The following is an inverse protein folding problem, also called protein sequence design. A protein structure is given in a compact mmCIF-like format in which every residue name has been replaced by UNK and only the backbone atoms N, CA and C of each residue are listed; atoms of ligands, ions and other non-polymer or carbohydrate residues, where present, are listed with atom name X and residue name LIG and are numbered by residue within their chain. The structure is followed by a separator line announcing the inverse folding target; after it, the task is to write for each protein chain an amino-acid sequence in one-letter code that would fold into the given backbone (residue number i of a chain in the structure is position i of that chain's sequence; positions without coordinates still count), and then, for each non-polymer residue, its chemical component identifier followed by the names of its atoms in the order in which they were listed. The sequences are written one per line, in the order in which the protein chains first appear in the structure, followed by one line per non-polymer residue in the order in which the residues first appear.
data_IF_074098918806
#
_entry.id   IF_074098918806
#
_cell.length_a   1.000
_cell.length_b   1.000
_cell.length_c   1.000
_cell.angle_alpha   90.00
_cell.angle_beta   90.00
_cell.angle_gamma   90.00
#
_symmetry.space_group_name_H-M   'P 1'
#
loop_
_entity.id
_entity.type
_entity.pdbx_description
1 polymer ?
#
# COMPACT_ATOMS: atom_id res chain seq x y z
N UNK A 1 16.37 7.94 6.76
CA UNK A 1 14.78 8.18 6.41
C UNK A 1 14.94 7.54 4.96
N UNK A 2 14.28 6.48 4.96
CA UNK A 2 14.45 6.28 3.64
C UNK A 2 13.13 6.51 2.51
N UNK A 3 13.24 6.07 1.31
CA UNK A 3 11.68 6.72 0.57
C UNK A 3 11.52 5.13 0.04
N UNK A 4 10.13 4.83 -0.37
CA UNK A 4 9.74 3.75 -0.43
C UNK A 4 8.90 3.72 -1.22
N UNK A 5 8.39 2.66 -2.10
CA UNK A 5 7.33 2.31 -3.13
C UNK A 5 7.04 0.78 -3.10
N UNK A 6 5.57 0.81 -2.73
CA UNK A 6 5.37 -0.34 -2.56
C UNK A 6 3.57 -0.67 -3.86
N UNK A 7 3.62 -1.21 -4.61
CA UNK A 7 2.70 -1.81 -5.42
C UNK A 7 2.47 -2.84 -5.09
N UNK A 8 0.60 -2.74 -4.70
CA UNK A 8 0.55 -4.41 -4.83
C UNK A 8 -1.11 -4.34 -5.73
N UNK A 9 -0.93 -5.77 -6.25
CA UNK A 9 -2.11 -6.29 -7.90
C UNK A 9 -2.34 -7.26 -6.86
N UNK A 10 -3.97 -7.55 -6.97
CA UNK A 10 -4.84 -8.70 -6.49
C UNK A 10 -5.79 -8.77 -6.76
N UNK A 11 -6.40 -9.46 -6.96
CA UNK A 11 -8.13 -10.20 -7.11
C UNK A 11 -8.81 -9.39 -6.41
N UNK A 12 -8.19 -9.61 -4.93
CA UNK A 12 -9.40 -8.75 -4.04
C UNK A 12 -9.12 -8.11 -3.26
N UNK A 13 -9.76 -7.06 -2.50
CA UNK A 13 -8.70 -5.90 -2.53
C UNK A 13 -9.73 -5.93 -0.57
N UNK A 14 -10.90 -6.45 -0.53
CA UNK A 14 -11.24 -6.80 0.96
C UNK A 14 -10.54 -7.08 1.61
N UNK A 15 -9.84 -5.87 2.81
CA UNK A 15 -8.96 -5.59 4.27
C UNK A 15 -7.59 -5.91 3.92
N UNK A 16 -6.76 -5.49 2.24
CA UNK A 16 -5.70 -5.32 1.44
C UNK A 16 -5.40 -4.29 2.31
N UNK A 17 -5.98 -3.06 1.88
CA UNK A 17 -5.64 -1.75 2.42
C UNK A 17 -5.37 -1.79 3.91
N UNK A 18 -6.06 -2.31 4.93
CA UNK A 18 -6.16 -2.22 6.04
C UNK A 18 -4.96 -2.70 6.86
N UNK A 19 -5.05 -4.16 5.39
CA UNK A 19 -3.16 -5.17 6.19
C UNK A 19 -2.37 -4.25 5.61
N UNK A 20 -1.71 -3.87 4.26
CA UNK A 20 -1.13 -3.06 4.09
C UNK A 20 -0.58 -2.03 4.98
N UNK A 21 -1.70 -1.19 5.49
CA UNK A 21 -1.88 -0.03 6.11
C UNK A 21 -1.07 -0.31 7.90
N UNK A 22 -1.53 -1.52 8.61
CA UNK A 22 -1.68 -1.68 9.53
C UNK A 22 0.18 -2.15 9.90
N UNK A 23 0.98 -3.37 8.68
CA UNK A 23 1.66 -3.52 8.72
C UNK A 23 2.80 -2.53 8.31
N UNK A 24 2.75 -1.32 7.97
CA UNK A 24 3.73 -0.14 7.52
C UNK A 24 3.44 0.79 8.88
N UNK A 25 2.71 1.02 9.67
CA UNK A 25 2.46 1.44 11.04
C UNK A 25 2.86 1.05 12.09
N UNK A 26 3.06 -0.71 12.01
CA UNK A 26 4.01 -1.33 12.85
C UNK A 26 4.99 -1.71 13.14
N UNK A 27 5.80 -0.92 11.33
CA UNK A 27 7.18 -0.93 11.20
C UNK A 27 7.66 0.29 11.51
N UNK A 28 7.03 1.57 11.99
CA UNK A 28 7.47 2.65 12.13
C UNK A 28 7.76 3.55 10.35
N UNK A 29 6.33 3.07 9.54
CA UNK A 29 6.60 3.82 8.38
C UNK A 29 5.53 4.80 8.54
N UNK A 30 5.70 5.59 7.66
CA UNK A 30 4.66 7.13 7.68
C UNK A 30 4.57 7.05 5.75
N UNK A 31 3.20 6.63 5.96
CA UNK A 31 2.73 7.21 4.20
C UNK A 31 2.76 8.40 3.99
N UNK A 32 3.40 8.64 2.53
CA UNK A 32 3.56 10.14 1.88
C UNK A 32 2.31 10.12 1.33
N UNK A 33 2.10 9.28 0.67
CA UNK A 33 0.81 9.30 -0.95
C UNK A 33 0.70 7.72 -0.92
N UNK A 34 -0.76 7.58 -1.50
CA UNK A 34 -1.61 6.31 -2.06
C UNK A 34 -2.49 6.75 -2.90
N UNK A 35 -2.39 5.83 -3.85
CA UNK A 35 -2.89 5.62 -5.18
C UNK A 35 -3.81 4.21 -5.02
N UNK A 36 -5.09 4.16 -5.35
CA UNK A 36 -5.85 2.93 -5.79
C UNK A 36 -6.36 2.88 -6.93
N UNK A 37 -6.68 1.63 -7.40
CA UNK A 37 -7.40 1.63 -9.01
C UNK A 37 -8.14 0.12 -8.59
N UNK A 38 -9.33 0.53 -9.37
CA UNK A 38 -10.05 -1.04 -9.32
C UNK A 38 -10.16 -1.00 -10.76
N UNK A 39 -9.86 -1.99 -11.49
CA UNK A 39 -9.97 -2.57 -12.84
C UNK A 39 -11.43 -3.57 -13.12
N UNK A 40 -12.48 -2.88 -13.07
CA UNK A 40 -13.98 -3.72 -13.47
C UNK A 40 -14.00 -4.83 -14.71
N UNK A 41 -13.24 -4.65 -15.73
CA UNK A 41 -13.21 -5.87 -16.96
C UNK A 41 -12.35 -7.24 -16.08
N UNK A 42 -11.34 -6.75 -15.56
CA UNK A 42 -10.36 -7.47 -15.42
C UNK A 42 -11.01 -8.48 -13.43
N UNK A 43 -11.49 -7.40 -12.84
CA UNK A 43 -12.08 -7.55 -11.51
C UNK A 43 -10.27 -7.68 -10.85
N UNK A 44 -9.54 -6.79 -11.07
CA UNK A 44 -8.03 -6.44 -10.07
C UNK A 44 -7.87 -5.14 -9.33
N UNK A 45 -6.98 -5.46 -8.42
CA UNK A 45 -7.20 -4.20 -7.35
C UNK A 45 -5.75 -4.14 -7.26
N UNK A 46 -5.69 -2.92 -8.06
CA UNK A 46 -4.34 -1.97 -8.03
C UNK A 46 -3.91 -1.17 -6.73
N UNK A 47 -2.95 -0.91 -5.71
CA UNK A 47 -2.40 -0.02 -4.93
C UNK A 47 -1.03 0.23 -4.93
N UNK A 48 -0.77 1.50 -5.28
CA UNK A 48 0.72 2.04 -4.51
C UNK A 48 0.87 2.71 -3.46
N UNK A 49 1.70 2.59 -2.61
CA UNK A 49 1.61 3.46 -1.39
C UNK A 49 3.16 3.57 -1.18
N UNK A 50 3.20 5.21 -1.32
CA UNK A 50 4.51 5.60 -0.71
C UNK A 50 4.74 5.91 0.46
N UNK A 51 6.16 5.65 1.07
CA UNK A 51 6.13 5.65 2.38
C UNK A 51 7.41 5.94 2.85
N UNK A 52 7.89 6.41 4.31
CA UNK A 52 9.37 6.67 4.47
C UNK A 52 9.20 5.67 5.74
N UNK A 53 10.27 5.22 5.76
CA UNK A 53 10.96 4.36 7.11
C UNK A 53 11.83 5.43 8.23
N UNK A 54 10.94 5.50 9.33
CA UNK A 54 11.80 6.38 10.34
C UNK A 54 12.65 5.90 11.35
N UNK A 55 13.04 4.30 10.50
CA UNK A 55 13.95 3.50 11.26
C UNK A 55 15.04 2.73 10.43
N UNK A 56 15.20 3.57 9.76
CA UNK A 56 15.94 3.51 8.78
C UNK A 56 16.29 2.54 6.99
#
# INVERSE_FOLDING_TARGET
MSNHVLSVQCSIRRGIVAAISGYLAEKGCNITDSAQFDDATTQRFFMRTAFVSENG
#
